data_IF_184731700727
#
_entry.id   IF_184731700727
#
_cell.length_a   1.000
_cell.length_b   1.000
_cell.length_c   1.000
_cell.angle_alpha   90.00
_cell.angle_beta   90.00
_cell.angle_gamma   90.00
#
_symmetry.space_group_name_H-M   'P 1'
#
loop_
_entity.id
_entity.type
_entity.pdbx_description
1 polymer ?
#
# COMPACT_ATOMS: atom_id res chain seq x y z
N UNK A 1 -2.35 -2.61 -27.32
CA UNK A 1 -2.33 -2.91 -29.22
C UNK A 1 -4.10 -2.86 -29.50
N UNK A 2 -4.43 -4.11 -29.14
CA UNK A 2 -5.65 -4.30 -29.48
C UNK A 2 -6.93 -3.71 -28.78
N UNK A 3 -6.29 -3.26 -27.22
CA UNK A 3 -8.01 -2.45 -26.45
C UNK A 3 -7.53 -0.83 -27.25
N UNK A 4 -6.85 -0.40 -27.88
CA UNK A 4 -6.63 0.56 -28.52
C UNK A 4 -6.93 0.95 -29.72
N UNK A 5 -7.34 -0.49 -30.57
CA UNK A 5 -7.62 -0.77 -31.58
C UNK A 5 -9.48 -0.43 -31.90
N UNK A 6 -9.94 -1.34 -30.96
CA UNK A 6 -11.27 -1.40 -30.31
C UNK A 6 -11.79 -0.71 -29.65
N UNK A 7 -11.00 0.33 -28.92
CA UNK A 7 -11.44 1.37 -28.11
C UNK A 7 -10.19 2.72 -28.30
N UNK A 8 -10.50 3.67 -29.21
CA UNK A 8 -9.66 4.74 -29.83
C UNK A 8 -9.88 5.13 -28.31
N UNK A 9 -8.38 5.83 -27.93
CA UNK A 9 -7.54 6.89 -26.67
C UNK A 9 -7.69 6.46 -25.41
N UNK A 10 -7.88 4.49 -25.63
CA UNK A 10 -7.82 4.04 -24.18
C UNK A 10 -6.52 3.11 -24.27
N UNK A 11 -5.07 3.09 -23.83
CA UNK A 11 -4.32 2.91 -23.60
C UNK A 11 -4.30 1.61 -22.35
N UNK A 12 -3.86 0.53 -22.68
CA UNK A 12 -3.19 -0.31 -21.25
C UNK A 12 -2.26 -0.32 -21.55
N UNK A 13 -1.33 -0.09 -20.20
CA UNK A 13 -0.13 -0.39 -19.83
C UNK A 13 0.09 -1.13 -18.96
N UNK A 14 1.47 -1.95 -18.91
CA UNK A 14 2.56 -2.62 -17.56
C UNK A 14 2.05 -1.56 -16.32
N UNK A 15 1.63 -1.64 -15.35
CA UNK A 15 1.68 -0.78 -13.78
C UNK A 15 3.01 -1.32 -13.68
N UNK A 16 4.14 -0.50 -12.78
CA UNK A 16 5.05 -0.78 -12.23
C UNK A 16 5.63 -1.31 -10.81
N UNK A 17 6.65 -2.51 -11.12
CA UNK A 17 7.08 -3.26 -10.03
C UNK A 17 7.90 -2.93 -9.24
N UNK A 18 8.25 -2.57 -7.90
CA UNK A 18 9.73 -2.77 -7.51
C UNK A 18 10.29 -3.39 -6.85
N UNK A 19 11.17 -4.42 -8.34
CA UNK A 19 11.58 -5.46 -8.16
C UNK A 19 12.92 -5.57 -8.50
N UNK A 20 14.17 -6.28 -7.57
CA UNK A 20 15.51 -5.84 -8.11
C UNK A 20 15.67 -6.45 -9.65
N UNK A 21 16.93 -5.88 -10.39
CA UNK A 21 16.37 -6.60 -11.33
C UNK A 21 17.79 -7.32 -11.89
N UNK A 22 18.98 -7.06 -10.66
CA UNK A 22 20.39 -7.28 -10.53
C UNK A 22 20.54 -7.53 -9.09
N UNK A 23 21.71 -8.26 -8.59
CA UNK A 23 21.96 -8.69 -7.19
C UNK A 23 22.48 -6.89 -6.92
N UNK A 24 22.49 -7.06 -5.35
CA UNK A 24 23.18 -6.16 -4.83
C UNK A 24 23.36 -6.75 -2.97
N UNK A 25 24.53 -7.58 -3.35
CA UNK A 25 25.18 -7.92 -2.10
C UNK A 25 25.36 -7.06 -0.77
N UNK A 26 25.53 -6.17 -0.92
CA UNK A 26 25.76 -5.28 0.26
C UNK A 26 24.49 -4.50 0.81
N UNK A 27 23.16 -4.76 0.20
CA UNK A 27 21.91 -4.88 0.68
C UNK A 27 21.62 -6.16 1.08
N UNK A 28 22.39 -7.68 1.22
CA UNK A 28 21.68 -8.57 1.32
C UNK A 28 20.67 -8.69 0.15
N UNK A 29 20.38 -7.93 -0.60
CA UNK A 29 19.16 -8.64 -1.77
C UNK A 29 19.76 -8.72 -2.90
N UNK A 30 18.88 -10.02 -3.35
CA UNK A 30 19.25 -10.76 -4.64
C UNK A 30 18.23 -9.86 -6.31
N UNK A 31 18.27 -10.16 -7.19
CA UNK A 31 17.31 -9.52 -8.38
C UNK A 31 16.38 -11.14 -7.91
N UNK A 32 15.00 -10.16 -8.34
CA UNK A 32 13.95 -11.24 -8.78
C UNK A 32 13.84 -12.61 -8.92
N UNK A 33 13.39 -13.39 -8.20
CA UNK A 33 13.53 -14.64 -8.67
C UNK A 33 11.97 -15.15 -9.56
N UNK A 34 11.35 -14.55 -9.81
CA UNK A 34 9.69 -14.88 -10.41
C UNK A 34 8.83 -15.83 -9.86
N UNK A 35 9.62 -16.07 -8.63
CA UNK A 35 8.69 -16.85 -7.91
C UNK A 35 6.81 -16.34 -7.77
N UNK A 36 6.84 -15.62 -7.88
CA UNK A 36 5.26 -14.84 -8.07
C UNK A 36 4.48 -14.93 -6.18
N UNK A 37 5.41 -14.76 -5.44
CA UNK A 37 5.30 -14.75 -4.18
C UNK A 37 5.37 -12.97 -2.89
N UNK A 38 5.27 -12.00 -3.90
CA UNK A 38 5.69 -10.93 -3.35
C UNK A 38 4.78 -10.62 -2.43
N UNK A 39 3.65 -10.76 -2.40
CA UNK A 39 2.64 -10.50 -1.32
C UNK A 39 2.70 -11.54 -0.23
N UNK A 40 3.09 -12.26 -0.01
CA UNK A 40 3.85 -12.96 1.27
C UNK A 40 5.25 -13.00 2.10
N UNK A 41 5.79 -11.98 1.46
CA UNK A 41 6.93 -11.91 1.94
C UNK A 41 8.10 -11.99 0.74
N UNK A 42 8.64 -11.34 0.40
CA UNK A 42 10.00 -11.92 -0.60
C UNK A 42 11.18 -12.00 -0.30
N UNK A 43 12.16 -13.59 0.28
CA UNK A 43 13.09 -13.99 0.85
C UNK A 43 14.21 -14.18 0.71
N UNK A 44 14.11 -13.48 -0.65
CA UNK A 44 15.17 -12.29 -1.15
C UNK A 44 15.32 -11.06 -1.09
N UNK A 45 14.96 -10.28 -0.67
CA UNK A 45 14.92 -8.97 -0.30
C UNK A 45 14.63 -8.26 -2.15
N UNK A 46 14.47 -9.25 -3.15
CA UNK A 46 14.14 -8.40 -4.06
C UNK A 46 13.29 -7.76 -4.48
N UNK A 47 12.16 -7.91 -3.42
CA UNK A 47 10.26 -6.66 -3.94
C UNK A 47 10.89 -5.64 -2.57
N UNK A 48 10.48 -4.58 -3.19
CA UNK A 48 10.84 -3.48 -2.55
C UNK A 48 9.72 -3.75 -1.12
N UNK A 49 10.33 -3.57 0.53
CA UNK A 49 9.68 -2.84 1.27
C UNK A 49 10.50 -2.33 2.25
N UNK A 50 10.08 -1.59 3.26
CA UNK A 50 10.62 -0.92 4.39
C UNK A 50 11.42 -1.76 5.18
N UNK A 51 11.00 -2.59 5.40
CA UNK A 51 11.88 -3.95 6.01
C UNK A 51 13.14 -4.27 5.40
N UNK A 52 12.84 -4.58 4.02
CA UNK A 52 14.29 -5.32 3.50
C UNK A 52 14.89 -4.32 2.80
N UNK A 53 14.61 -3.24 2.94
CA UNK A 53 15.29 -2.04 2.32
C UNK A 53 15.84 -1.03 3.21
N UNK A 54 15.08 0.00 2.99
CA UNK A 54 14.91 1.63 4.16
C UNK A 54 15.37 0.92 5.58
N UNK A 55 14.54 -0.07 6.13
CA UNK A 55 15.13 -0.11 7.50
C UNK A 55 16.79 -0.81 8.20
N UNK A 56 17.12 -1.64 7.72
CA UNK A 56 18.38 -2.15 7.17
C UNK A 56 18.95 -1.22 6.99
N UNK A 57 19.13 -0.18 5.65
CA UNK A 57 20.22 1.02 5.89
C UNK A 57 19.88 1.85 6.76
N UNK A 58 19.20 2.33 7.09
CA UNK A 58 19.03 3.16 8.07
C UNK A 58 19.58 2.39 9.88
N UNK A 59 19.27 0.95 10.17
CA UNK A 59 20.06 0.63 11.03
C UNK A 59 21.48 0.51 11.03
N UNK A 60 22.25 0.46 9.94
CA UNK A 60 23.63 0.33 9.44
C UNK A 60 24.29 1.67 9.71
N UNK A 61 23.49 3.08 9.95
CA UNK A 61 24.02 4.56 10.25
C UNK A 61 24.34 4.36 11.55
N UNK A 62 23.59 3.47 12.48
CA UNK A 62 24.25 3.68 13.84
C UNK A 62 23.04 5.16 14.47
N UNK A 63 22.32 5.35 13.59
CA UNK A 63 21.48 6.72 14.15
C UNK A 63 19.88 6.57 14.11
N UNK A 64 19.59 5.54 14.04
CA UNK A 64 18.58 4.73 13.97
C UNK A 64 17.94 4.45 15.73
N UNK A 65 16.95 4.84 16.32
CA UNK A 65 16.30 4.40 17.54
C UNK A 65 15.26 3.68 17.14
N UNK A 66 14.28 2.33 16.60
CA UNK A 66 13.53 1.84 16.49
C UNK A 66 13.00 1.57 17.69
N UNK A 67 12.01 2.09 18.06
CA UNK A 67 11.01 1.91 19.28
C UNK A 67 9.67 1.37 18.86
N UNK A 68 9.40 -0.28 19.13
CA UNK A 68 8.14 -1.03 18.85
C UNK A 68 7.06 -1.16 20.03
N UNK A 69 6.52 -1.70 19.76
CA UNK A 69 5.16 -1.32 21.14
C UNK A 69 4.61 -0.28 21.81
N UNK A 70 4.92 1.31 20.43
CA UNK A 70 4.84 2.35 21.11
C UNK A 70 3.30 2.92 20.37
N UNK A 71 2.34 3.02 21.04
CA UNK A 71 1.37 3.09 21.04
C UNK A 71 1.34 4.76 21.27
N UNK A 72 1.19 5.18 19.99
CA UNK A 72 1.11 7.12 20.04
C UNK A 72 -0.12 7.45 20.62
N UNK A 73 -0.18 8.59 21.69
CA UNK A 73 -1.49 9.08 21.79
C UNK A 73 -1.49 10.17 21.54
N UNK A 74 -0.86 11.47 21.74
CA UNK A 74 -0.99 12.39 21.46
C UNK A 74 0.87 13.29 20.70
N UNK A 75 0.82 14.48 20.65
CA UNK A 75 1.70 15.62 20.40
C UNK A 75 1.49 16.15 21.59
N UNK A 76 3.04 16.74 22.17
CA UNK A 76 2.83 18.03 22.67
C UNK A 76 3.34 19.11 22.24
N UNK A 77 2.53 19.97 22.28
CA UNK A 77 2.54 21.28 21.73
C UNK A 77 2.77 22.78 22.05
N UNK A 78 3.59 23.67 22.03
CA UNK A 78 4.47 24.91 23.21
C UNK A 78 3.42 25.83 22.08
N UNK A 79 2.38 26.44 22.65
CA UNK A 79 1.82 27.32 21.86
C UNK A 79 2.56 29.20 22.19
N UNK A 80 3.41 28.62 22.83
CA UNK A 80 4.58 30.28 22.52
C UNK A 80 5.33 30.58 21.77
N UNK A 81 5.45 28.98 21.08
CA UNK A 81 7.01 28.86 20.10
C UNK A 81 6.09 28.81 19.15
N UNK A 82 4.51 27.98 19.18
CA UNK A 82 4.09 27.14 17.78
C UNK A 82 4.66 26.15 17.40
N UNK A 83 5.84 25.05 18.32
CA UNK A 83 6.28 24.25 18.05
C UNK A 83 5.82 22.98 18.61
N UNK A 84 5.62 21.78 17.66
CA UNK A 84 5.63 20.16 18.43
C UNK A 84 7.01 20.10 19.24
N UNK A 85 7.06 19.58 20.66
CA UNK A 85 8.32 19.70 21.29
C UNK A 85 8.16 18.39 22.00
N UNK A 86 7.31 17.50 21.57
CA UNK A 86 7.50 16.08 22.36
C UNK A 86 6.14 15.52 21.52
N UNK A 87 6.84 13.61 21.47
CA UNK A 87 5.66 12.46 21.53
C UNK A 87 5.29 12.08 22.41
N UNK A 88 4.41 12.03 23.17
CA UNK A 88 3.44 11.40 23.82
C UNK A 88 3.33 9.72 23.55
N UNK A 89 3.52 8.61 24.25
CA UNK A 89 2.99 7.05 24.12
C UNK A 89 2.87 6.28 25.17
N UNK A 90 2.26 5.25 24.83
CA UNK A 90 2.00 4.58 25.75
C UNK A 90 2.70 2.73 25.31
N UNK A 91 3.53 2.65 25.99
CA UNK A 91 4.37 1.03 26.07
C UNK A 91 3.40 -0.07 26.27
N UNK A 92 2.96 -0.35 25.16
CA UNK A 92 1.83 -1.46 25.11
C UNK A 92 2.04 -2.94 25.38
N UNK A 93 3.35 -3.22 26.41
CA UNK A 93 3.62 -4.57 27.21
C UNK A 93 3.51 -4.13 28.57
N UNK A 94 3.56 -2.98 28.73
CA UNK A 94 4.05 -2.44 30.55
C UNK A 94 2.97 -1.52 30.58
N UNK A 95 1.95 -0.42 29.59
CA UNK A 95 0.93 0.36 30.13
C UNK A 95 1.59 1.47 30.30
N UNK A 96 2.71 1.71 30.76
CA UNK A 96 3.07 3.16 30.99
C UNK A 96 3.29 4.23 30.25
N UNK A 97 3.08 5.68 30.33
CA UNK A 97 3.42 6.39 29.69
C UNK A 97 4.67 7.24 29.59
N UNK A 98 5.23 7.10 28.22
CA UNK A 98 6.36 7.87 28.01
C UNK A 98 6.39 8.98 26.85
N UNK A 99 7.47 10.01 27.33
CA UNK A 99 7.92 11.16 26.01
C UNK A 99 8.85 10.60 25.32
N UNK A 100 9.00 11.15 24.12
CA UNK A 100 10.22 11.49 23.46
C UNK A 100 10.28 13.17 23.09
N UNK A 101 11.17 13.34 23.07
CA UNK A 101 11.52 15.14 22.50
C UNK A 101 12.28 15.03 20.93
N UNK A 102 11.96 15.80 20.41
CA UNK A 102 12.72 16.06 19.01
C UNK A 102 12.73 17.66 18.36
N UNK A 103 13.90 17.85 17.93
CA UNK A 103 13.49 19.17 16.95
C UNK A 103 12.48 19.35 15.73
N UNK A 104 12.19 17.88 15.19
CA UNK A 104 11.14 17.67 14.37
C UNK A 104 10.45 16.67 14.21
N UNK A 105 9.12 16.35 13.90
CA UNK A 105 8.24 15.26 14.04
C UNK A 105 7.54 14.99 12.82
N UNK A 106 8.14 13.79 12.14
CA UNK A 106 7.19 13.40 11.12
C UNK A 106 6.04 11.78 11.54
N UNK A 107 4.68 12.98 11.69
CA UNK A 107 3.38 12.06 11.83
C UNK A 107 2.75 10.90 10.54
N UNK A 108 3.50 9.83 10.62
CA UNK A 108 3.24 8.72 9.43
C UNK A 108 2.60 8.10 9.99
N UNK A 109 1.36 7.81 10.50
CA UNK A 109 0.54 6.93 10.96
C UNK A 109 -0.73 6.46 10.38
N UNK A 110 -0.74 7.11 9.00
CA UNK A 110 -1.92 6.77 8.61
C UNK A 110 -2.96 8.21 8.66
N UNK A 111 -3.85 8.29 7.56
CA UNK A 111 -4.57 9.60 7.50
C UNK A 111 -5.57 9.33 8.60
N UNK A 112 -6.23 7.90 9.17
CA UNK A 112 -7.26 8.16 10.52
C UNK A 112 -6.43 8.16 11.37
N UNK A 113 -5.07 7.05 11.93
CA UNK A 113 -4.38 7.27 12.92
C UNK A 113 -3.76 8.57 13.32
N UNK A 114 -2.95 9.71 12.33
CA UNK A 114 -2.63 10.37 12.14
C UNK A 114 -3.62 11.92 13.27
N UNK A 115 -4.60 11.37 12.07
CA UNK A 115 -6.11 12.36 12.63
C UNK A 115 -6.34 12.70 14.23
N UNK A 116 -6.24 10.80 14.60
CA UNK A 116 -6.50 10.66 16.54
C UNK A 116 -5.88 11.69 16.69
N UNK A 117 -4.13 11.03 16.65
CA UNK A 117 -3.38 11.72 17.09
C UNK A 117 -3.41 13.18 17.41
N UNK A 118 -4.07 13.88 16.47
CA UNK A 118 -3.97 15.24 16.35
C UNK A 118 -4.98 15.84 17.00
N UNK A 119 -6.47 14.94 16.62
CA UNK A 119 -7.53 15.09 17.94
C UNK A 119 -7.33 14.98 19.38
N UNK A 120 -6.29 14.16 19.72
CA UNK A 120 -5.81 13.71 21.16
C UNK A 120 -5.10 14.58 21.26
N UNK A 121 -4.26 15.49 20.73
CA UNK A 121 -3.30 16.83 21.27
C UNK A 121 -4.01 17.82 21.47
N UNK A 122 -4.87 17.93 22.36
CA UNK A 122 -5.56 19.46 23.25
C UNK A 122 -4.92 19.98 24.69
N UNK A 123 -5.13 20.82 24.78
CA UNK A 123 -4.90 21.50 26.61
C UNK A 123 -5.71 20.95 26.97
N UNK A 124 -5.06 20.70 28.32
CA UNK A 124 -6.49 20.08 29.49
C UNK A 124 -7.39 20.58 29.48
N UNK A 125 -8.55 19.95 29.90
CA UNK A 125 -10.03 20.50 29.93
C UNK A 125 -10.41 21.22 28.48
N UNK A 126 -9.72 21.16 27.70
CA UNK A 126 -10.17 21.96 26.46
C UNK A 126 -10.78 20.50 25.16
N UNK A 127 -12.05 20.99 24.62
CA UNK A 127 -12.33 20.17 23.85
C UNK A 127 -12.42 20.55 22.36
N UNK A 128 -11.09 21.52 21.96
CA UNK A 128 -10.65 21.53 20.99
C UNK A 128 -8.70 21.29 20.74
N UNK A 129 -8.74 20.57 19.64
CA UNK A 129 -6.99 20.51 19.58
C UNK A 129 -6.21 21.45 18.92
N UNK A 130 -4.94 21.69 19.71
CA UNK A 130 -4.18 22.32 19.30
C UNK A 130 -4.06 22.67 17.74
N UNK A 131 -4.07 21.74 16.79
CA UNK A 131 -4.29 21.10 15.65
C UNK A 131 -5.15 21.68 14.51
N UNK A 132 -6.44 22.14 15.28
CA UNK A 132 -7.59 22.26 14.39
C UNK A 132 -7.80 23.59 14.68
N UNK A 133 -6.85 24.48 13.71
CA UNK A 133 -7.28 25.81 13.51
C UNK A 133 -8.67 26.24 12.31
N UNK A 134 -8.93 25.92 11.47
CA UNK A 134 -9.51 25.96 10.51
C UNK A 134 -11.30 25.04 11.29
N UNK A 135 -11.19 24.26 12.32
CA UNK A 135 -12.24 23.72 12.71
C UNK A 135 -12.17 22.55 11.81
N UNK A 136 -11.50 22.00 10.95
CA UNK A 136 -11.89 21.24 9.32
C UNK A 136 -11.55 19.48 10.23
N UNK A 137 -10.76 19.60 11.33
CA UNK A 137 -9.49 18.29 11.74
C UNK A 137 -10.58 17.14 11.99
N UNK A 138 -10.43 16.25 11.42
CA UNK A 138 -11.43 14.88 11.60
C UNK A 138 -12.80 14.61 10.94
N UNK A 139 -12.91 15.99 10.04
CA UNK A 139 -14.17 16.26 8.75
C UNK A 139 -13.56 15.61 7.64
N UNK A 140 -14.93 15.48 6.96
CA UNK A 140 -14.45 15.36 5.31
C UNK A 140 -13.80 14.80 4.62
N UNK A 141 -13.95 13.58 5.56
CA UNK A 141 -13.31 12.20 5.45
C UNK A 141 -13.35 11.89 3.52
N UNK A 142 -12.90 11.99 2.65
CA UNK A 142 -12.92 10.92 1.22
C UNK A 142 -12.25 9.94 1.02
N UNK A 143 -12.96 8.70 0.65
CA UNK A 143 -12.01 7.81 -0.16
C UNK A 143 -12.09 7.55 -1.54
N UNK A 144 -11.41 6.51 -2.03
CA UNK A 144 -11.68 6.55 -3.81
C UNK A 144 -12.95 6.24 -3.98
N UNK A 145 -14.07 6.31 -4.91
CA UNK A 145 -15.01 5.20 -5.35
C UNK A 145 -14.03 4.20 -6.70
N UNK A 146 -14.01 2.98 -5.47
CA UNK A 146 -13.62 2.00 -6.09
C UNK A 146 -14.18 0.51 -5.80
N UNK A 147 -15.17 0.46 -5.69
CA UNK A 147 -16.30 -1.07 -5.74
C UNK A 147 -16.20 -1.35 -6.62
N UNK A 148 -16.15 -0.85 -8.05
CA UNK A 148 -16.68 -1.13 -9.42
C UNK A 148 -15.35 -1.81 -10.03
N UNK A 149 -16.40 -2.86 -10.17
CA UNK A 149 -15.03 -3.75 -10.38
C UNK A 149 -15.95 -5.10 -11.33
N UNK A 150 -15.23 -5.52 -11.95
CA UNK A 150 -15.17 -7.04 -12.83
C UNK A 150 -14.03 -8.20 -12.82
N UNK A 151 -14.61 -9.42 -12.16
CA UNK A 151 -13.54 -10.72 -12.46
C UNK A 151 -14.35 -11.72 -13.08
N UNK A 152 -13.48 -12.75 -13.51
CA UNK A 152 -13.49 -13.58 -14.37
C UNK A 152 -12.70 -14.78 -14.41
N UNK A 153 -13.45 -16.05 -15.00
CA UNK A 153 -11.94 -16.90 -15.36
C UNK A 153 -11.69 -16.68 -16.79
N UNK A 154 -10.72 -17.15 -17.27
CA UNK A 154 -10.03 -17.11 -18.55
C UNK A 154 -9.97 -18.21 -19.02
N UNK A 155 -10.92 -19.12 -19.83
CA UNK A 155 -10.77 -20.18 -20.20
C UNK A 155 -9.85 -20.76 -21.36
N UNK A 156 -9.10 -22.05 -21.51
CA UNK A 156 -8.33 -22.21 -22.75
C UNK A 156 -7.09 -21.35 -22.39
N UNK A 157 -6.34 -21.26 -21.16
CA UNK A 157 -5.37 -20.66 -20.85
C UNK A 157 -4.65 -21.52 -19.84
N UNK A 158 -5.23 -22.66 -19.71
CA UNK A 158 -4.62 -23.46 -18.50
C UNK A 158 -3.09 -24.37 -18.44
N UNK A 159 -3.23 -24.55 -19.91
CA UNK A 159 -1.55 -24.90 -19.86
C UNK A 159 -0.58 -23.46 -20.35
N UNK A 160 -1.07 -22.33 -20.52
CA UNK A 160 0.15 -21.23 -20.10
C UNK A 160 0.85 -20.92 -19.21
N UNK A 161 1.63 -21.05 -19.12
CA UNK A 161 2.74 -20.63 -18.34
C UNK A 161 3.50 -19.14 -18.50
N UNK A 162 3.48 -18.38 -17.23
CA UNK A 162 3.97 -17.04 -17.70
C UNK A 162 5.63 -16.92 -17.37
N UNK A 163 6.44 -16.53 -18.29
CA UNK A 163 7.90 -16.14 -17.98
C UNK A 163 8.49 -14.95 -17.90
N UNK A 164 8.96 -14.73 -17.15
CA UNK A 164 9.85 -13.24 -17.07
C UNK A 164 9.39 -12.51 -15.45
N UNK A 165 9.89 -11.60 -15.77
CA UNK A 165 9.00 -10.53 -14.60
C UNK A 165 7.74 -10.01 -14.76
N UNK A 166 6.83 -10.38 -13.73
CA UNK A 166 5.82 -9.98 -13.99
C UNK A 166 5.63 -8.50 -13.89
N UNK A 167 4.48 -7.51 -14.11
CA UNK A 167 3.82 -6.69 -14.03
C UNK A 167 3.32 -6.45 -12.51
N UNK A 168 3.59 -5.37 -12.26
CA UNK A 168 2.83 -5.15 -10.77
C UNK A 168 1.14 -5.22 -11.09
N UNK A 169 0.87 -4.78 -12.04
CA UNK A 169 -0.74 -4.75 -12.92
C UNK A 169 -0.72 -4.42 -13.99
N UNK A 170 -1.92 -4.89 -14.91
CA UNK A 170 -2.03 -3.53 -15.83
C UNK A 170 -3.19 -2.83 -15.34
N UNK A 171 -2.92 -1.55 -15.91
CA UNK A 171 -3.15 0.17 -15.90
C UNK A 171 -3.51 0.58 -17.33
N UNK A 172 -5.26 1.05 -17.17
CA UNK A 172 -5.60 2.00 -17.94
C UNK A 172 -6.11 3.26 -16.96
N UNK A 173 -5.21 3.97 -18.08
CA UNK A 173 -5.48 5.64 -17.64
C UNK A 173 -6.52 5.85 -17.74
N UNK A 174 -6.62 7.38 -16.55
CA UNK A 174 -7.65 8.05 -17.15
C UNK A 174 -8.26 8.62 -18.37
N UNK A 175 -9.33 8.40 -19.30
CA UNK A 175 -9.89 8.73 -20.68
C UNK A 175 -11.11 9.56 -20.74
N UNK A 176 -11.28 9.82 -19.63
CA UNK A 176 -12.43 10.78 -19.79
C UNK A 176 -12.24 11.94 -18.83
N UNK A 177 -12.72 13.24 -19.23
CA UNK A 177 -12.86 14.20 -18.94
C UNK A 177 -11.24 14.88 -18.45
N UNK A 178 -10.44 14.74 -19.25
CA UNK A 178 -8.84 14.62 -19.55
C UNK A 178 -9.27 16.22 -19.75
N UNK A 179 -9.16 17.12 -20.79
CA UNK A 179 -8.78 18.81 -21.09
C UNK A 179 -10.10 19.16 -20.85
N UNK A 180 -11.22 18.62 -21.29
CA UNK A 180 -12.62 19.16 -21.49
C UNK A 180 -13.67 18.16 -20.77
N UNK A 181 -15.14 18.87 -20.25
CA UNK A 181 -16.14 17.95 -19.85
C UNK A 181 -16.54 17.49 -21.45
N UNK A 182 -16.36 15.87 -21.66
CA UNK A 182 -16.78 14.92 -22.01
C UNK A 182 -18.62 14.80 -22.07
N UNK A 183 -19.74 15.60 -21.40
CA UNK A 183 -20.88 15.56 -21.53
C UNK A 183 -21.04 14.20 -20.89
N UNK A 184 -20.84 13.40 -20.61
CA UNK A 184 -21.00 12.26 -19.46
C UNK A 184 -21.72 11.91 -18.41
N UNK A 185 -22.37 13.54 -17.60
CA UNK A 185 -22.94 13.47 -16.44
C UNK A 185 -22.39 13.52 -15.18
N UNK A 186 -20.79 13.13 -15.42
CA UNK A 186 -19.97 13.04 -14.08
C UNK A 186 -18.77 13.98 -14.58
N UNK A 187 -18.01 14.97 -13.21
CA UNK A 187 -16.84 15.37 -13.40
C UNK A 187 -15.81 14.72 -12.81
N UNK A 188 -14.33 15.28 -13.55
CA UNK A 188 -13.37 14.38 -13.25
C UNK A 188 -13.15 12.89 -14.15
N UNK A 189 -12.16 12.06 -13.90
CA UNK A 189 -11.74 10.71 -14.40
C UNK A 189 -11.89 9.63 -13.96
N UNK A 190 -12.05 8.27 -14.00
CA UNK A 190 -11.16 7.47 -13.44
C UNK A 190 -10.49 6.51 -14.33
N UNK A 191 -9.62 5.60 -13.57
CA UNK A 191 -8.77 4.58 -14.77
C UNK A 191 -9.30 3.66 -14.28
N UNK A 192 -8.87 2.34 -14.48
CA UNK A 192 -8.73 1.41 -14.52
C UNK A 192 -7.23 0.23 -14.28
N UNK A 193 -7.58 -0.46 -12.93
CA UNK A 193 -6.50 -1.24 -12.71
C UNK A 193 -6.92 -2.86 -12.05
N UNK A 194 -6.12 -3.60 -12.68
CA UNK A 194 -5.88 -4.96 -12.20
C UNK A 194 -5.34 -6.06 -12.80
N UNK A 195 -5.60 -7.03 -12.80
CA UNK A 195 -4.70 -8.54 -13.67
C UNK A 195 -4.72 -9.71 -14.18
N UNK A 196 -4.43 -10.28 -14.59
CA UNK A 196 -4.33 -11.35 -14.94
C UNK A 196 -3.49 -12.30 -13.78
N UNK A 197 -4.10 -13.26 -13.24
CA UNK A 197 -3.27 -14.56 -12.44
C UNK A 197 -3.91 -15.64 -12.04
N UNK A 198 -3.10 -16.35 -11.63
CA UNK A 198 -3.26 -18.12 -11.23
C UNK A 198 -3.72 -17.87 -9.52
N UNK A 199 -4.79 -18.37 -8.83
CA UNK A 199 -4.70 -18.88 -8.09
C UNK A 199 -4.23 -19.73 -7.49
N UNK A 200 -3.13 -19.75 -6.35
CA UNK A 200 -2.37 -21.08 -6.03
C UNK A 200 -3.25 -22.36 -5.63
N UNK A 201 -3.02 -23.33 -5.71
CA UNK A 201 -3.21 -24.23 -5.27
C UNK A 201 -3.83 -24.03 -3.97
N UNK A 202 -5.18 -24.57 -3.45
CA UNK A 202 -5.03 -24.70 -1.63
C UNK A 202 -5.57 -26.23 -1.78
N UNK A 203 -4.46 -26.61 -1.46
CA UNK A 203 -4.44 -28.35 -1.15
C UNK A 203 -5.67 -28.48 0.24
N UNK A 204 -6.77 -29.05 0.07
CA UNK A 204 -7.34 -28.90 1.15
C UNK A 204 -6.70 -30.53 1.72
N UNK A 205 -7.04 -30.86 2.69
CA UNK A 205 -6.98 -32.26 3.75
C UNK A 205 -5.50 -32.33 3.73
N UNK A 206 -5.04 -33.72 4.23
CA UNK A 206 -3.95 -34.38 4.13
C UNK A 206 -3.27 -35.25 3.63
N UNK A 207 -2.31 -36.01 3.34
CA UNK A 207 -1.79 -36.54 2.47
C UNK A 207 -2.41 -36.79 1.04
N UNK A 208 -2.65 -37.90 0.50
CA UNK A 208 -3.10 -38.30 -1.01
C UNK A 208 -3.96 -37.23 -1.13
N UNK A 209 -4.81 -36.55 -0.86
CA UNK A 209 -5.95 -35.44 -1.11
C UNK A 209 -4.86 -34.05 -1.29
N UNK A 210 -4.08 -33.91 -0.32
CA UNK A 210 -3.45 -32.69 -0.41
C UNK A 210 -2.46 -32.98 -1.68
N UNK A 211 -1.61 -34.07 -1.91
CA UNK A 211 -0.89 -33.83 -2.82
C UNK A 211 -1.43 -34.06 -4.26
N UNK A 212 -2.42 -34.23 -3.99
CA UNK A 212 -3.63 -34.25 -5.66
C UNK A 212 -4.03 -33.10 -5.64
N UNK A 213 -4.41 -32.32 -4.96
CA UNK A 213 -4.85 -30.58 -4.64
C UNK A 213 -3.55 -29.50 -5.36
N UNK A 214 -2.27 -30.26 -4.72
CA UNK A 214 -1.23 -29.48 -5.08
C UNK A 214 -0.93 -29.72 -6.50
N UNK A 215 -1.22 -31.03 -7.28
CA UNK A 215 -0.56 -31.53 -8.84
C UNK A 215 -1.89 -30.54 -9.35
N UNK A 216 -3.33 -30.01 -9.30
CA UNK A 216 -3.74 -29.27 -10.18
C UNK A 216 -3.61 -28.16 -10.63
N UNK A 217 -3.37 -27.60 -11.92
CA UNK A 217 -3.42 -26.09 -11.91
C UNK A 217 -4.90 -25.37 -11.44
N UNK A 218 -4.67 -24.47 -10.75
CA UNK A 218 -5.70 -23.73 -10.86
C UNK A 218 -6.22 -22.71 -12.71
N UNK A 219 -6.77 -22.54 -12.93
CA UNK A 219 -7.45 -21.87 -13.97
C UNK A 219 -7.05 -20.33 -13.61
N UNK A 220 -6.50 -19.70 -14.80
CA UNK A 220 -6.29 -18.52 -15.13
C UNK A 220 -7.51 -17.39 -14.85
N UNK A 221 -7.54 -16.12 -13.98
CA UNK A 221 -8.48 -15.67 -13.56
C UNK A 221 -8.12 -14.08 -13.71
N UNK A 222 -8.96 -13.27 -14.15
CA UNK A 222 -8.73 -11.51 -14.07
C UNK A 222 -9.69 -11.22 -13.24
N UNK A 223 -8.92 -9.86 -13.01
CA UNK A 223 -9.69 -8.63 -12.11
C UNK A 223 -9.65 -7.50 -12.25
N UNK A 224 -10.44 -6.77 -12.69
CA UNK A 224 -10.13 -5.03 -13.51
C UNK A 224 -11.25 -4.08 -12.32
N UNK A 225 -10.87 -3.31 -11.81
CA UNK A 225 -11.32 -2.29 -10.76
C UNK A 225 -11.24 -0.87 -11.18
N UNK A 226 -12.43 -0.12 -11.30
CA UNK A 226 -12.40 1.08 -11.79
C UNK A 226 -12.02 2.14 -10.37
N UNK A 227 -11.14 3.01 -10.54
CA UNK A 227 -10.54 3.45 -9.47
C UNK A 227 -10.84 5.50 -9.61
N UNK A 228 -11.90 6.10 -8.84
CA UNK A 228 -12.44 7.61 -9.43
C UNK A 228 -11.62 8.96 -7.77
#
# INVERSE_FOLDING_TARGET
>A
QRLETQFPGRKMINARLSNMTEDKPEQNRTKCQLRNQCGNGCSFGAYFSTQAVTLPAARATGRLTLRSDAVVTNLDYDPATKKVSGVRFVDAKTGQAETVTARLVFLCASALASTQILMNSRPAGSGKSHFDSSGTLGRYVMDHIFRVGVKGDIPGMEEFIEYGRRPGAIYVPRFRNNDKDDGVGFKRGYGYQGGAYREPARPEGFGASMKEGMRRYSGWKFQMGAFG
#
